data_IF_154118410912
#
_entry.id   IF_154118410912
#
_cell.length_a   1.000
_cell.length_b   1.000
_cell.length_c   1.000
_cell.angle_alpha   90.00
_cell.angle_beta   90.00
_cell.angle_gamma   90.00
#
_symmetry.space_group_name_H-M   'P 1'
#
loop_
_entity.id
_entity.type
_entity.pdbx_description
1 polymer ?
#
# COMPACT_ATOMS: atom_id res chain seq x y z
N UNK A 1 11.08 -10.15 17.80
CA UNK A 1 9.60 -10.33 16.94
C UNK A 1 8.74 -9.26 17.11
N UNK A 2 8.61 -9.22 16.33
CA UNK A 2 7.76 -7.61 15.82
C UNK A 2 6.52 -8.04 15.17
N UNK A 3 5.11 -7.67 15.89
CA UNK A 3 3.99 -7.38 15.29
C UNK A 3 4.36 -6.27 14.35
N UNK A 4 3.52 -6.83 12.92
CA UNK A 4 3.83 -5.99 11.84
C UNK A 4 2.39 -6.43 10.83
N UNK A 5 1.63 -5.78 10.10
CA UNK A 5 0.79 -5.71 9.49
C UNK A 5 1.12 -6.40 7.70
N UNK A 6 1.24 -7.17 7.19
CA UNK A 6 1.89 -8.08 6.13
C UNK A 6 1.59 -6.98 4.73
N UNK A 7 0.27 -6.41 4.86
CA UNK A 7 -0.10 -5.39 3.96
C UNK A 7 0.59 -4.37 3.84
N UNK A 8 0.82 -3.50 4.66
CA UNK A 8 1.84 -2.71 5.01
C UNK A 8 2.88 -2.66 3.70
N UNK A 9 3.87 -3.66 3.96
CA UNK A 9 4.62 -3.56 2.87
C UNK A 9 4.41 -3.68 1.51
N UNK A 10 3.45 -4.61 1.58
CA UNK A 10 2.76 -4.73 -0.26
C UNK A 10 2.33 -4.18 -0.43
N UNK A 11 1.41 -2.82 0.14
CA UNK A 11 1.32 -1.49 -0.66
C UNK A 11 2.40 -0.41 -0.50
N UNK A 12 3.07 -0.84 0.44
CA UNK A 12 4.24 0.06 0.13
C UNK A 12 4.98 -0.42 -1.42
N UNK A 13 5.44 -1.30 -1.09
CA UNK A 13 5.91 -1.74 -2.46
C UNK A 13 5.68 -1.62 -4.11
N UNK A 14 3.84 -2.08 -3.92
CA UNK A 14 3.30 -1.22 -4.86
C UNK A 14 3.12 0.11 -5.46
N UNK A 15 2.79 0.82 -4.67
CA UNK A 15 2.66 2.22 -4.24
C UNK A 15 3.53 3.09 -5.06
N UNK A 16 4.79 2.68 -4.65
CA UNK A 16 6.51 3.19 -5.81
C UNK A 16 5.64 3.31 -7.12
N UNK A 17 5.83 1.29 -7.68
CA UNK A 17 5.27 0.92 -8.51
C UNK A 17 4.49 1.94 -9.91
N UNK A 18 2.58 2.62 -9.25
CA UNK A 18 2.04 3.20 -9.52
C UNK A 18 2.17 4.48 -9.39
N UNK A 19 3.06 4.47 -9.05
CA UNK A 19 2.93 6.08 -8.79
C UNK A 19 3.95 6.51 -10.29
N UNK A 20 5.28 5.74 -10.41
CA UNK A 20 5.96 5.60 -11.57
C UNK A 20 5.09 5.91 -12.32
N UNK A 21 4.06 4.75 -12.67
CA UNK A 21 3.35 4.81 -13.75
C UNK A 21 2.12 6.12 -13.74
N UNK A 22 2.14 6.77 -12.73
CA UNK A 22 1.27 8.36 -12.95
C UNK A 22 1.90 9.60 -12.57
N UNK A 23 2.68 10.14 -13.71
CA UNK A 23 3.70 10.87 -13.51
C UNK A 23 2.41 12.19 -13.10
N UNK A 24 1.09 12.65 -13.57
CA UNK A 24 0.27 13.72 -13.19
C UNK A 24 0.02 13.31 -11.80
N UNK A 25 0.26 12.72 -11.23
CA UNK A 25 -0.08 12.68 -9.40
C UNK A 25 1.22 13.60 -8.55
N UNK A 26 0.16 14.31 -7.46
CA UNK A 26 1.37 14.66 -6.36
C UNK A 26 2.64 13.35 -5.65
N UNK A 27 3.73 13.20 -5.81
CA UNK A 27 4.74 12.27 -5.39
C UNK A 27 5.30 12.80 -4.02
N UNK A 28 4.93 14.01 -3.32
CA UNK A 28 5.29 14.05 -1.88
C UNK A 28 4.89 13.41 -1.07
N UNK A 29 5.58 13.16 -0.37
CA UNK A 29 5.31 12.16 1.18
C UNK A 29 4.26 12.52 1.84
N UNK A 30 3.58 13.09 1.94
CA UNK A 30 2.73 13.39 2.39
C UNK A 30 1.04 12.18 1.60
N UNK A 31 1.29 12.87 0.46
CA UNK A 31 0.40 12.35 -0.71
C UNK A 31 0.54 10.45 -0.25
N UNK A 32 1.89 10.27 -0.40
CA UNK A 32 1.80 8.61 -0.71
C UNK A 32 1.46 7.92 0.38
N UNK A 33 1.44 8.60 1.73
CA UNK A 33 1.22 8.52 2.77
C UNK A 33 -0.35 8.41 2.77
N UNK A 34 -0.57 9.46 2.50
CA UNK A 34 -2.82 9.75 2.47
C UNK A 34 -3.05 8.21 1.53
N UNK A 35 -2.67 8.12 0.54
CA UNK A 35 -2.68 6.90 -0.22
C UNK A 35 -2.66 5.56 0.38
N UNK A 36 -1.40 5.59 1.01
CA UNK A 36 -1.27 4.16 1.76
C UNK A 36 -2.58 3.98 3.09
N UNK A 37 -2.75 4.72 3.65
CA UNK A 37 -3.52 4.78 4.44
C UNK A 37 -4.66 4.59 4.25
N UNK A 38 -5.62 5.37 3.23
CA UNK A 38 -6.66 4.86 2.81
C UNK A 38 -6.45 3.82 1.59
N UNK A 39 -5.71 3.07 1.25
CA UNK A 39 -5.61 1.43 0.81
C UNK A 39 -5.47 0.62 1.77
N UNK A 40 -4.69 0.69 2.81
CA UNK A 40 -4.88 -0.54 4.09
C UNK A 40 -5.78 -0.29 5.07
N UNK A 41 -6.53 0.69 4.81
CA UNK A 41 -7.82 0.60 5.68
C UNK A 41 -8.82 -0.02 4.45
N UNK A 42 -8.92 -0.40 3.35
CA UNK A 42 -9.66 -0.23 2.22
C UNK A 42 -9.35 -2.30 1.95
N UNK A 43 -8.04 -3.05 2.70
CA UNK A 43 -7.91 -3.67 2.87
C UNK A 43 -8.23 -4.69 4.16
N UNK A 44 -8.28 -6.10 4.09
CA UNK A 44 -8.08 -7.00 4.98
C UNK A 44 -6.73 -7.05 5.72
N UNK A 45 -6.65 -6.49 7.01
CA UNK A 45 -5.74 -6.17 7.95
C UNK A 45 -4.82 -7.93 8.07
N UNK A 46 -3.35 -7.97 7.76
CA UNK A 46 -2.88 -8.99 8.19
C UNK A 46 -1.49 -8.90 8.84
N UNK A 47 -1.60 -9.37 10.41
CA UNK A 47 -0.63 -9.32 11.26
C UNK A 47 -0.21 -10.19 11.48
N UNK A 48 0.99 -10.14 11.47
CA UNK A 48 2.38 -11.48 11.60
C UNK A 48 3.37 -11.28 12.50
N UNK A 49 3.97 -12.36 13.59
CA UNK A 49 4.84 -11.86 14.01
C UNK A 49 5.70 -12.00 13.71
N UNK A 50 7.16 -10.97 13.30
CA UNK A 50 8.34 -11.18 12.49
C UNK A 50 9.24 -11.82 13.21
N UNK A 51 9.54 -13.03 13.22
CA UNK A 51 10.87 -13.98 13.61
C UNK A 51 10.82 -15.23 13.12
N UNK A 52 11.02 -15.20 11.87
CA UNK A 52 11.04 -16.64 11.11
C UNK A 52 10.12 -16.91 9.44
N UNK A 53 11.20 -16.54 8.76
CA UNK A 53 10.97 -16.67 7.22
C UNK A 53 10.26 -18.13 7.01
N UNK A 54 9.52 -18.52 7.39
CA UNK A 54 8.51 -19.42 7.39
C UNK A 54 7.10 -18.49 7.38
N UNK A 55 6.78 -18.05 8.33
CA UNK A 55 5.46 -17.07 8.33
C UNK A 55 5.73 -16.12 7.18
N UNK A 56 6.72 -16.00 6.36
CA UNK A 56 6.53 -14.85 5.75
C UNK A 56 6.37 -15.42 4.25
N UNK A 57 6.90 -17.04 4.08
CA UNK A 57 6.77 -17.73 2.98
C UNK A 57 5.31 -18.22 2.27
N UNK A 58 4.81 -18.46 3.60
CA UNK A 58 3.17 -19.25 3.58
C UNK A 58 2.16 -17.85 3.31
N UNK A 59 2.55 -16.66 3.26
CA UNK A 59 1.58 -15.66 3.46
C UNK A 59 2.33 -15.16 1.72
N UNK A 60 3.30 -14.73 1.49
CA UNK A 60 3.76 -14.54 0.35
C UNK A 60 3.52 -15.86 -0.86
N UNK A 61 2.63 -16.94 -0.56
CA UNK A 61 2.20 -17.63 -1.31
C UNK A 61 0.65 -17.73 -1.79
N UNK A 62 0.37 -16.80 -0.78
CA UNK A 62 -1.40 -16.18 -1.27
C UNK A 62 -1.07 -14.73 -1.50
N UNK A 63 0.20 -14.55 -2.21
CA UNK A 63 0.69 -13.47 -2.80
C UNK A 63 -0.12 -12.24 -3.84
N UNK A 64 -0.14 -13.62 -5.22
CA UNK A 64 -0.93 -13.27 -6.50
C UNK A 64 -2.45 -13.13 -6.15
N UNK A 65 -3.16 -13.30 -5.51
CA UNK A 65 -4.48 -12.42 -4.92
C UNK A 65 -4.46 -11.13 -4.49
N UNK A 66 -3.62 -10.57 -3.22
CA UNK A 66 -3.36 -10.04 -2.77
C UNK A 66 -3.15 -8.84 -4.07
N UNK A 67 -1.90 -8.79 -4.62
CA UNK A 67 -1.52 -8.34 -6.04
C UNK A 67 -2.85 -7.45 -6.75
N UNK A 68 -3.63 -8.07 -7.02
CA UNK A 68 -4.94 -7.31 -7.36
C UNK A 68 -5.37 -6.43 -7.12
N UNK A 69 -5.94 -7.00 -5.47
CA UNK A 69 -6.73 -6.45 -4.72
C UNK A 69 -5.74 -4.94 -4.09
N UNK A 70 -4.69 -5.14 -3.93
CA UNK A 70 -3.76 -3.71 -3.58
C UNK A 70 -3.36 -3.22 -4.76
N UNK A 71 -3.66 -2.99 -5.62
CA UNK A 71 -3.04 -2.05 -6.94
C UNK A 71 -4.77 -1.67 -7.18
N UNK A 72 -5.54 -2.47 -7.00
CA UNK A 72 -6.76 -1.82 -7.17
C UNK A 72 -7.22 -0.88 -6.03
N UNK A 73 -6.98 -0.80 -4.69
CA UNK A 73 -7.28 0.08 -3.91
C UNK A 73 -6.50 1.03 -3.56
N UNK A 74 -4.81 0.57 -4.02
CA UNK A 74 -4.58 1.99 -4.03
C UNK A 74 -4.57 3.10 -5.31
N UNK A 75 -5.01 1.95 -6.75
CA UNK A 75 -5.65 2.87 -7.65
C UNK A 75 -6.93 4.17 -7.18
N UNK A 76 -7.66 3.14 -6.26
CA UNK A 76 -8.74 4.02 -5.80
C UNK A 76 -8.27 5.49 -4.51
N UNK A 77 -7.41 4.98 -3.71
CA UNK A 77 -6.84 6.06 -3.20
C UNK A 77 -6.28 7.07 -3.92
N UNK A 78 -5.24 6.52 -5.45
CA UNK A 78 -4.95 7.75 -5.67
C UNK A 78 -6.19 8.46 -6.45
N UNK A 79 -7.36 8.29 -7.10
CA UNK A 79 -7.92 8.81 -7.42
C UNK A 79 -8.76 9.89 -6.28
N UNK A 80 -8.84 9.48 -4.88
CA UNK A 80 -9.02 10.39 -3.74
C UNK A 80 -8.28 11.48 -3.74
N UNK A 81 -7.17 11.19 -3.56
CA UNK A 81 -6.08 12.04 -2.99
C UNK A 81 -5.71 12.71 -4.23
N UNK A 82 -5.55 12.93 -5.22
CA UNK A 82 -5.95 13.49 -6.68
C UNK A 82 -6.95 14.49 -6.44
N UNK A 83 -8.03 14.36 -6.13
CA UNK A 83 -9.38 15.29 -6.40
C UNK A 83 -8.90 15.95 -4.93
N UNK A 84 -8.60 15.74 -4.12
CA UNK A 84 -8.85 16.57 -2.93
C UNK A 84 -7.21 15.85 -1.90
N UNK A 85 -6.17 16.75 -2.34
CA UNK A 85 -4.83 16.87 -1.82
C UNK A 85 -4.53 17.40 -0.50
N UNK A 86 -4.09 16.55 0.50
CA UNK A 86 -3.94 16.87 1.82
C UNK A 86 -2.60 17.66 2.36
N UNK A 87 -1.97 18.39 1.14
CA UNK A 87 -0.43 18.74 1.09
C UNK A 87 -0.83 20.53 0.81
N UNK A 88 0.12 21.12 1.53
CA UNK A 88 0.04 22.93 1.44
C UNK A 88 0.97 22.95 0.02
N UNK A 89 1.91 22.48 -0.66
CA UNK A 89 2.70 22.77 -1.76
C UNK A 89 3.02 20.93 -2.46
N UNK A 90 3.15 21.08 -4.04
CA UNK A 90 3.29 19.74 -4.75
C UNK A 90 4.94 19.55 -4.73
#
# INVERSE_FOLDING_TARGET
MELKNYMEKLVMEKLEIVIQANPTMCTCQRCQYDIAALALNALPTRYVATSTGETYTKISSLDQQFHVDVVSAITQAIKIVKKQPHHAEK
#
